data_IF_357039100351
#
_entry.id   IF_357039100351
#
_cell.length_a   1.000
_cell.length_b   1.000
_cell.length_c   1.000
_cell.angle_alpha   90.00
_cell.angle_beta   90.00
_cell.angle_gamma   90.00
#
_symmetry.space_group_name_H-M   'P 1'
#
loop_
_entity.id
_entity.type
_entity.pdbx_description
1 polymer ?
#
# COMPACT_ATOMS: atom_id res chain seq x y z
N UNK A 1 -8.38 21.74 -46.94
CA UNK A 1 -7.92 20.76 -46.30
C UNK A 1 -9.14 19.67 -46.61
N UNK A 2 -9.48 19.51 -47.29
CA UNK A 2 -10.55 18.57 -47.45
C UNK A 2 -10.55 17.03 -47.44
N UNK A 3 -8.99 17.03 -48.23
CA UNK A 3 -9.08 15.67 -48.48
C UNK A 3 -8.02 14.78 -46.84
N UNK A 4 -7.59 16.08 -46.50
CA UNK A 4 -7.22 15.51 -44.71
C UNK A 4 -8.34 15.11 -44.07
N UNK A 5 -9.23 15.91 -43.91
CA UNK A 5 -10.72 15.42 -43.17
C UNK A 5 -11.39 14.80 -43.67
N UNK A 6 -11.64 14.68 -45.11
CA UNK A 6 -11.91 12.78 -45.48
C UNK A 6 -11.67 11.63 -45.01
N UNK A 7 -10.64 12.13 -44.77
CA UNK A 7 -9.14 10.69 -44.51
C UNK A 7 -9.25 10.56 -42.95
N UNK A 8 -9.50 11.44 -42.45
CA UNK A 8 -9.18 11.49 -40.68
C UNK A 8 -10.62 11.12 -40.43
N UNK A 9 -11.71 11.07 -41.38
CA UNK A 9 -13.02 10.68 -40.80
C UNK A 9 -13.00 9.09 -41.15
N UNK A 10 -11.70 8.16 -41.54
CA UNK A 10 -11.63 6.75 -41.89
C UNK A 10 -11.04 6.49 -40.57
N UNK A 11 -11.84 5.29 -40.10
CA UNK A 11 -11.02 4.07 -39.22
C UNK A 11 -9.54 3.78 -39.49
N UNK A 12 -9.07 3.13 -40.77
CA UNK A 12 -7.82 2.79 -41.22
C UNK A 12 -6.42 3.86 -41.24
N UNK A 13 -7.24 5.06 -41.39
CA UNK A 13 -6.10 6.91 -41.22
C UNK A 13 -5.11 6.21 -39.36
N UNK A 14 -6.08 6.25 -38.59
CA UNK A 14 -5.84 6.41 -37.13
C UNK A 14 -4.85 4.93 -36.84
N UNK A 15 -4.88 3.47 -37.56
CA UNK A 15 -4.52 2.31 -37.33
C UNK A 15 -3.43 2.63 -37.60
N UNK A 16 -2.79 3.37 -39.14
CA UNK A 16 -1.44 3.86 -40.16
C UNK A 16 -0.83 5.00 -39.89
N UNK A 17 -1.24 5.96 -38.80
CA UNK A 17 -0.89 7.20 -38.73
C UNK A 17 0.67 7.02 -38.31
N UNK A 18 1.63 8.25 -38.29
CA UNK A 18 2.28 8.49 -37.30
C UNK A 18 2.61 9.72 -36.88
N UNK A 19 3.80 9.71 -35.76
CA UNK A 19 3.32 11.10 -34.50
C UNK A 19 3.61 11.89 -35.35
N UNK A 20 4.25 12.84 -36.23
CA UNK A 20 4.23 13.67 -37.15
C UNK A 20 3.33 14.09 -38.07
N UNK A 21 2.06 13.13 -38.34
CA UNK A 21 1.33 12.93 -39.29
C UNK A 21 0.20 13.81 -38.20
N UNK A 22 0.08 13.40 -37.23
CA UNK A 22 -0.65 13.40 -35.93
C UNK A 22 -0.52 15.29 -35.79
N UNK A 23 1.13 15.48 -35.75
CA UNK A 23 1.16 17.15 -35.42
C UNK A 23 0.41 17.67 -36.82
N UNK A 24 0.91 17.38 -37.48
CA UNK A 24 0.42 17.86 -38.90
C UNK A 24 -1.08 18.01 -39.02
N UNK A 25 -1.82 17.24 -38.34
CA UNK A 25 -3.29 17.32 -38.55
C UNK A 25 -4.06 18.48 -37.29
N UNK A 26 -2.96 17.94 -36.56
CA UNK A 26 -3.59 19.13 -35.43
C UNK A 26 -3.17 20.86 -36.08
N UNK A 27 -2.30 20.89 -36.30
CA UNK A 27 -2.16 22.31 -37.06
C UNK A 27 -2.68 22.80 -38.00
N UNK A 28 -2.97 21.70 -38.93
CA UNK A 28 -4.15 22.17 -40.27
C UNK A 28 -6.06 22.60 -39.49
N UNK A 29 -5.98 21.35 -38.97
CA UNK A 29 -7.85 21.72 -38.20
C UNK A 29 -7.79 22.33 -37.27
N UNK A 30 -6.61 22.89 -36.19
CA UNK A 30 -7.05 23.68 -35.63
C UNK A 30 -7.67 24.96 -35.22
N UNK A 31 -6.93 26.06 -36.47
CA UNK A 31 -7.76 26.71 -37.18
C UNK A 31 -9.16 26.88 -37.61
N UNK A 32 -9.74 25.41 -37.95
CA UNK A 32 -10.75 24.75 -38.56
C UNK A 32 -11.73 25.17 -37.64
N UNK A 33 -11.27 24.78 -36.35
CA UNK A 33 -12.58 24.26 -35.46
C UNK A 33 -13.75 25.41 -35.14
N UNK A 34 -13.06 26.42 -35.06
CA UNK A 34 -13.80 27.88 -34.86
C UNK A 34 -15.11 27.82 -35.68
N UNK A 35 -15.15 27.35 -37.08
CA UNK A 35 -16.40 27.44 -37.93
C UNK A 35 -17.01 25.32 -37.37
N UNK A 36 -16.52 24.95 -36.65
CA UNK A 36 -17.57 23.83 -36.39
C UNK A 36 -18.15 24.27 -35.85
N UNK A 37 -20.09 23.67 -36.71
CA UNK A 37 -20.97 23.62 -35.87
C UNK A 37 -21.10 22.80 -34.53
N UNK A 38 -21.54 23.49 -33.69
CA UNK A 38 -21.50 22.49 -32.68
C UNK A 38 -22.80 21.82 -32.66
N UNK A 39 -23.28 20.59 -32.86
CA UNK A 39 -24.42 19.73 -32.96
C UNK A 39 -25.34 20.06 -31.47
N UNK A 40 -25.08 20.68 -30.80
CA UNK A 40 -25.72 20.72 -29.28
C UNK A 40 -24.64 21.99 -28.74
N UNK A 41 -25.21 23.24 -28.25
CA UNK A 41 -24.66 24.09 -27.22
C UNK A 41 -24.69 23.63 -25.81
N UNK A 42 -23.70 23.38 -25.45
CA UNK A 42 -23.85 22.38 -23.94
C UNK A 42 -23.09 20.97 -23.84
N UNK A 43 -22.13 20.69 -24.42
CA UNK A 43 -21.38 19.50 -24.24
C UNK A 43 -19.85 20.26 -22.89
N UNK A 44 -20.37 19.96 -22.30
CA UNK A 44 -19.54 19.81 -20.92
C UNK A 44 -18.61 19.74 -20.66
N UNK A 45 -17.07 20.70 -20.40
CA UNK A 45 -15.79 19.62 -20.38
C UNK A 45 -15.57 18.37 -19.96
N UNK A 46 -14.99 17.61 -20.85
CA UNK A 46 -15.47 15.99 -20.32
C UNK A 46 -14.59 16.27 -18.84
N UNK A 47 -15.42 15.36 -17.51
CA UNK A 47 -14.49 16.06 -16.71
C UNK A 47 -14.20 14.52 -16.71
N UNK A 48 -12.50 14.15 -16.48
CA UNK A 48 -11.65 13.42 -16.51
C UNK A 48 -11.24 13.02 -14.84
N UNK A 49 -12.40 12.45 -13.96
CA UNK A 49 -12.17 11.71 -12.70
C UNK A 49 -11.14 10.52 -12.70
N UNK A 50 -9.57 11.01 -13.05
CA UNK A 50 -8.83 10.46 -13.35
C UNK A 50 -8.03 10.26 -11.73
N UNK A 51 -8.16 8.85 -10.94
CA UNK A 51 -7.21 8.47 -9.93
C UNK A 51 -6.38 8.47 -9.77
N UNK A 52 -5.49 9.57 -9.39
CA UNK A 52 -4.20 9.79 -9.22
C UNK A 52 -3.41 8.85 -8.09
N UNK A 53 -2.40 7.52 -8.69
CA UNK A 53 -1.98 6.51 -7.78
C UNK A 53 -0.62 7.03 -7.24
N UNK A 54 -0.59 7.58 -6.38
CA UNK A 54 0.60 7.92 -5.59
C UNK A 54 1.40 6.88 -4.93
N UNK A 55 2.22 6.04 -5.80
CA UNK A 55 3.40 5.43 -4.60
C UNK A 55 4.23 6.24 -4.08
N UNK A 56 4.02 5.90 -2.19
CA UNK A 56 5.44 6.39 -1.81
C UNK A 56 6.35 5.24 -1.56
N UNK A 57 7.08 5.72 -2.44
CA UNK A 57 8.47 4.74 -2.43
C UNK A 57 9.41 4.83 -1.03
N UNK A 58 9.04 4.09 -0.12
CA UNK A 58 9.96 3.99 0.90
C UNK A 58 11.21 3.47 0.92
N UNK A 59 12.45 4.28 0.95
CA UNK A 59 13.52 3.59 1.13
C UNK A 59 14.17 3.16 2.57
N UNK A 60 14.83 1.80 2.45
CA UNK A 60 15.44 1.63 4.01
C UNK A 60 17.04 1.79 3.12
N UNK A 61 17.44 2.09 4.80
CA UNK A 61 18.82 3.26 5.07
C UNK A 61 19.69 1.74 5.30
N UNK A 62 20.61 1.48 5.09
CA UNK A 62 21.35 0.47 5.71
C UNK A 62 23.20 0.89 6.00
N UNK A 63 23.74 0.63 6.86
CA UNK A 63 25.00 0.73 6.86
C UNK A 63 25.83 2.33 6.76
N UNK A 64 27.21 2.57 7.59
CA UNK A 64 27.97 3.49 7.46
C UNK A 64 28.29 4.44 6.59
N UNK A 65 27.70 3.80 5.47
CA UNK A 65 27.62 4.66 3.91
C UNK A 65 26.57 5.11 3.42
N UNK A 66 25.25 4.86 4.70
CA UNK A 66 23.89 5.16 3.92
C UNK A 66 23.36 4.79 2.62
N UNK A 67 23.47 3.47 2.40
CA UNK A 67 23.02 2.81 1.58
C UNK A 67 21.72 3.18 0.97
N UNK A 68 20.81 3.73 0.15
CA UNK A 68 19.60 3.91 0.13
C UNK A 68 18.70 2.68 -0.68
N UNK A 69 18.82 1.43 -0.53
CA UNK A 69 18.42 0.80 -1.75
C UNK A 69 16.41 0.42 -1.19
N UNK A 70 15.60 0.73 -1.99
CA UNK A 70 14.05 -0.21 -2.09
C UNK A 70 13.86 -1.09 -1.04
N UNK A 71 12.68 -1.05 -0.35
CA UNK A 71 12.34 -2.09 0.64
C UNK A 71 12.26 -3.43 -0.38
N UNK A 72 11.91 -3.56 -1.45
CA UNK A 72 11.96 -4.76 -2.41
C UNK A 72 12.68 -4.85 -2.98
N UNK A 73 14.04 -4.37 -3.23
CA UNK A 73 15.36 -4.80 -3.50
C UNK A 73 16.35 -5.53 -2.45
N UNK A 74 15.96 -4.91 -1.32
CA UNK A 74 16.62 -5.71 0.41
C UNK A 74 15.41 -6.47 0.76
N UNK A 75 14.14 -6.70 0.06
CA UNK A 75 13.52 -8.08 0.44
C UNK A 75 14.16 -9.57 -0.32
N UNK A 76 14.27 -8.82 -1.55
CA UNK A 76 15.16 -9.67 -3.02
C UNK A 76 16.63 -10.47 -2.48
N UNK A 77 17.04 -9.19 -1.72
CA UNK A 77 18.34 -9.92 -1.51
C UNK A 77 18.36 -10.87 -0.23
N UNK A 78 17.65 -10.65 0.58
CA UNK A 78 17.72 -11.26 2.00
C UNK A 78 16.95 -12.99 1.54
N UNK A 79 15.65 -12.70 0.32
CA UNK A 79 15.28 -14.15 -0.04
C UNK A 79 15.98 -15.09 -0.73
N UNK A 80 17.08 -14.43 -1.53
CA UNK A 80 18.12 -14.91 -2.24
C UNK A 80 18.99 -15.58 -1.36
N UNK A 81 19.78 -14.54 -0.26
CA UNK A 81 20.43 -15.82 1.16
C UNK A 81 20.05 -16.88 1.45
N UNK A 82 18.56 -16.27 2.39
CA UNK A 82 18.39 -17.26 3.22
C UNK A 82 18.18 -18.64 2.30
N UNK A 83 17.69 -18.72 0.33
CA UNK A 83 17.50 -19.75 -0.19
C UNK A 83 18.95 -20.35 -0.25
N UNK A 84 20.11 -19.38 -0.28
CA UNK A 84 21.21 -20.04 -0.80
C UNK A 84 21.71 -20.73 0.70
N UNK A 85 21.68 -20.22 1.66
CA UNK A 85 21.83 -20.91 2.45
C UNK A 85 20.79 -22.18 2.78
N UNK A 86 19.97 -22.48 2.73
CA UNK A 86 19.15 -23.34 2.79
C UNK A 86 19.57 -24.44 2.21
N UNK A 87 20.14 -24.84 1.53
CA UNK A 87 21.40 -25.82 0.72
C UNK A 87 21.95 -26.72 1.56
N UNK A 88 22.75 -25.53 2.49
CA UNK A 88 23.75 -25.80 3.29
C UNK A 88 23.46 -25.83 4.76
N UNK A 89 22.37 -25.00 5.26
CA UNK A 89 22.88 -25.09 6.78
C UNK A 89 21.33 -26.28 7.31
N UNK A 90 21.49 -26.96 8.06
CA UNK A 90 20.61 -28.05 8.62
C UNK A 90 19.37 -27.34 9.38
N UNK A 91 19.57 -26.14 10.22
CA UNK A 91 18.52 -25.11 10.35
C UNK A 91 17.49 -24.59 9.79
N UNK A 92 17.87 -24.51 8.55
CA UNK A 92 17.21 -24.14 7.48
C UNK A 92 15.99 -25.20 7.07
N UNK A 93 16.97 -26.16 6.50
CA UNK A 93 16.37 -27.51 6.28
C UNK A 93 15.26 -28.06 7.17
N UNK A 94 15.46 -28.37 8.51
CA UNK A 94 14.59 -28.66 9.64
C UNK A 94 13.06 -27.20 9.18
N UNK A 95 13.38 -25.89 9.48
CA UNK A 95 12.81 -24.76 9.35
C UNK A 95 11.95 -26.03 8.20
N UNK A 96 12.28 -25.55 6.66
CA UNK A 96 11.47 -25.97 5.24
C UNK A 96 10.35 -27.32 6.15
N UNK A 97 11.05 -28.08 6.43
CA UNK A 97 10.35 -29.14 6.71
C UNK A 97 9.07 -29.41 7.98
N UNK A 98 9.13 -28.06 8.62
CA UNK A 98 8.11 -27.69 9.09
C UNK A 98 8.46 -28.09 10.62
N UNK A 99 9.64 -28.21 11.07
CA UNK A 99 10.02 -28.62 12.58
C UNK A 99 10.25 -27.72 13.38
N UNK A 100 9.94 -27.12 14.48
CA UNK A 100 9.83 -26.07 15.29
C UNK A 100 11.43 -26.31 15.88
N UNK A 101 11.71 -25.44 15.59
CA UNK A 101 13.68 -24.76 16.20
C UNK A 101 13.61 -24.62 17.62
N UNK A 102 14.49 -24.48 18.27
CA UNK A 102 14.58 -23.96 19.64
C UNK A 102 14.77 -22.51 19.20
N UNK A 103 14.80 -21.59 20.76
CA UNK A 103 15.43 -20.01 20.30
C UNK A 103 16.77 -20.39 20.40
N UNK A 104 17.54 -21.05 21.09
CA UNK A 104 19.23 -21.20 20.59
C UNK A 104 19.39 -21.39 19.21
N UNK A 105 18.76 -22.28 18.47
CA UNK A 105 18.91 -22.64 17.28
C UNK A 105 18.77 -21.49 16.21
N UNK A 106 17.68 -20.84 16.45
CA UNK A 106 16.96 -19.40 16.39
C UNK A 106 18.15 -17.67 16.28
N UNK A 107 18.91 -18.07 17.40
CA UNK A 107 20.19 -17.16 17.67
C UNK A 107 21.04 -17.14 16.55
N UNK A 108 21.41 -18.58 16.50
CA UNK A 108 22.44 -19.27 15.56
C UNK A 108 22.54 -18.74 14.39
N UNK A 109 21.15 -18.75 13.68
CA UNK A 109 21.02 -18.55 12.40
C UNK A 109 20.75 -17.00 12.34
N UNK A 110 20.26 -16.26 13.44
CA UNK A 110 20.57 -15.00 13.39
C UNK A 110 21.62 -14.33 13.30
N UNK A 111 22.89 -14.65 13.87
CA UNK A 111 24.03 -14.38 14.06
C UNK A 111 25.08 -14.96 13.09
N UNK A 112 24.49 -15.98 12.12
CA UNK A 112 25.03 -16.34 11.06
C UNK A 112 24.54 -15.83 9.71
N UNK A 113 23.49 -15.13 9.61
CA UNK A 113 23.15 -14.25 8.95
C UNK A 113 23.47 -13.04 8.70
N UNK A 114 23.69 -12.46 9.91
CA UNK A 114 24.29 -11.28 10.31
C UNK A 114 25.35 -11.19 10.19
N UNK A 115 26.81 -12.56 10.15
CA UNK A 115 28.21 -12.35 9.61
C UNK A 115 28.15 -12.59 8.35
N UNK A 116 27.23 -13.22 7.45
CA UNK A 116 26.90 -12.71 6.27
C UNK A 116 26.82 -11.64 5.44
N UNK A 117 26.03 -11.30 6.29
CA UNK A 117 25.67 -9.50 6.52
C UNK A 117 25.30 -8.85 6.93
N UNK A 118 26.11 -7.76 7.59
CA UNK A 118 25.70 -7.14 8.89
C UNK A 118 24.87 -6.49 9.12
N UNK A 119 23.90 -6.39 7.72
CA UNK A 119 22.44 -5.36 7.80
C UNK A 119 21.65 -6.20 7.98
N UNK A 120 21.48 -7.81 7.73
CA UNK A 120 20.59 -8.64 8.25
C UNK A 120 20.42 -8.19 10.02
N UNK A 121 19.26 -7.26 10.28
CA UNK A 121 18.69 -7.25 11.81
C UNK A 121 17.53 -7.64 11.89
N UNK A 122 16.86 -8.11 12.89
CA UNK A 122 15.27 -8.16 13.43
C UNK A 122 14.83 -6.82 13.39
N UNK A 123 15.37 -5.84 14.11
CA UNK A 123 15.04 -4.42 13.81
C UNK A 123 14.84 -4.22 12.18
N UNK A 124 15.54 -4.42 11.45
CA UNK A 124 15.50 -3.81 10.01
C UNK A 124 14.39 -4.39 9.19
N UNK A 125 14.26 -6.24 9.37
CA UNK A 125 13.15 -6.92 9.23
C UNK A 125 11.47 -6.20 9.76
N UNK A 126 11.81 -6.17 10.81
CA UNK A 126 10.53 -5.59 11.69
C UNK A 126 9.95 -4.32 10.40
N UNK A 127 10.84 -3.17 10.79
CA UNK A 127 10.76 -2.47 9.57
C UNK A 127 10.36 -2.62 7.96
N UNK A 128 11.06 -3.23 7.50
CA UNK A 128 10.75 -3.79 6.21
C UNK A 128 9.76 -4.65 5.74
N UNK A 129 9.02 -5.31 6.95
CA UNK A 129 7.72 -6.68 6.24
C UNK A 129 6.54 -5.18 7.29
N UNK A 130 6.79 -4.42 7.69
CA UNK A 130 6.18 -3.55 8.89
C UNK A 130 5.58 -4.49 9.70
N UNK A 131 6.25 -5.38 10.25
CA UNK A 131 5.56 -6.22 11.61
C UNK A 131 6.67 -6.26 12.94
N UNK A 132 6.38 -5.16 13.95
CA UNK A 132 6.90 -5.21 15.01
C UNK A 132 6.87 -6.49 15.90
N UNK A 133 6.19 -7.25 16.10
CA UNK A 133 5.80 -8.19 16.90
C UNK A 133 6.26 -9.33 15.94
N UNK A 134 6.55 -9.51 15.20
CA UNK A 134 7.43 -10.66 14.65
C UNK A 134 8.63 -10.50 15.08
N UNK A 135 8.63 -12.17 15.67
CA UNK A 135 10.18 -12.83 15.76
C UNK A 135 10.84 -12.77 14.90
N UNK A 136 12.70 -12.69 14.88
CA UNK A 136 13.10 -13.55 13.50
C UNK A 136 13.02 -14.27 12.80
N UNK A 137 12.32 -15.60 13.35
CA UNK A 137 11.98 -16.76 12.53
C UNK A 137 10.95 -16.87 11.66
N UNK A 138 9.73 -16.04 12.34
CA UNK A 138 9.01 -15.51 11.95
C UNK A 138 9.06 -15.00 9.98
N UNK A 139 9.76 -14.68 10.16
CA UNK A 139 10.55 -13.70 8.72
C UNK A 139 11.20 -14.88 8.00
N UNK A 140 11.97 -15.51 8.82
CA UNK A 140 12.51 -17.08 8.32
C UNK A 140 11.13 -17.55 7.69
N UNK A 141 10.53 -17.99 8.84
CA UNK A 141 9.46 -19.04 7.76
C UNK A 141 8.49 -18.62 6.64
N UNK A 142 8.60 -16.79 6.90
CA UNK A 142 7.62 -16.29 5.89
C UNK A 142 8.16 -16.58 4.77
N UNK A 143 10.11 -16.02 4.59
CA UNK A 143 10.58 -15.83 3.27
C UNK A 143 10.75 -17.22 2.90
N UNK A 144 10.72 -18.04 3.63
CA UNK A 144 10.69 -20.21 3.04
C UNK A 144 9.24 -20.37 2.71
N UNK A 145 8.19 -19.32 2.92
CA UNK A 145 6.61 -19.96 2.18
C UNK A 145 6.04 -20.96 3.46
N UNK A 146 6.00 -21.06 4.50
CA UNK A 146 5.58 -21.88 5.69
C UNK A 146 4.88 -21.22 6.61
N UNK A 147 4.97 -19.43 6.72
CA UNK A 147 4.20 -19.08 7.56
C UNK A 147 3.99 -17.92 6.72
N UNK A 148 2.45 -17.53 7.08
CA UNK A 148 2.09 -16.49 6.46
C UNK A 148 2.19 -15.32 7.78
N UNK A 149 2.91 -14.36 6.96
CA UNK A 149 3.46 -12.89 7.97
C UNK A 149 2.24 -11.97 7.96
N UNK A 150 1.18 -11.41 8.60
CA UNK A 150 0.76 -10.30 8.35
C UNK A 150 1.10 -9.08 8.83
N UNK A 151 0.82 -7.94 8.06
CA UNK A 151 1.85 -6.87 7.72
C UNK A 151 0.76 -5.76 9.57
N UNK A 152 1.24 -4.59 9.50
CA UNK A 152 0.43 -4.34 10.44
C UNK A 152 -0.85 -3.61 10.03
N UNK A 153 -0.58 -3.41 8.36
CA UNK A 153 -1.64 -2.83 7.59
C UNK A 153 -2.59 -4.00 7.35
N UNK A 154 -2.27 -5.40 7.04
CA UNK A 154 -3.29 -6.32 7.05
C UNK A 154 -4.00 -6.73 8.70
N UNK A 155 -3.22 -6.91 9.23
CA UNK A 155 -3.95 -7.12 10.95
C UNK A 155 -4.71 -5.76 11.51
N UNK A 156 -4.22 -4.43 11.05
CA UNK A 156 -5.26 -3.34 11.19
C UNK A 156 -6.82 -3.29 10.35
N UNK A 157 -6.28 -4.12 9.09
CA UNK A 157 -7.59 -4.40 8.04
C UNK A 157 -8.74 -5.55 8.93
N UNK A 158 -8.31 -6.21 8.96
CA UNK A 158 -8.73 -7.38 9.91
C UNK A 158 -9.49 -7.14 10.70
N UNK A 159 -8.85 -6.46 11.45
CA UNK A 159 -9.50 -6.14 13.22
C UNK A 159 -10.69 -5.41 12.69
N UNK A 160 -10.23 -4.13 11.32
CA UNK A 160 -11.64 -3.38 11.43
C UNK A 160 -12.98 -3.99 10.75
N UNK A 161 -12.46 -4.90 9.84
CA UNK A 161 -13.55 -5.82 9.16
C UNK A 161 -14.10 -7.12 10.10
N UNK A 162 -13.28 -7.41 10.89
CA UNK A 162 -13.66 -8.25 12.25
C UNK A 162 -14.77 -7.22 13.20
N UNK A 163 -14.90 -6.03 13.77
CA UNK A 163 -15.11 -5.33 14.24
C UNK A 163 -16.75 -4.58 13.50
N UNK A 164 -16.25 -4.36 12.03
CA UNK A 164 -17.80 -3.87 11.48
C UNK A 164 -18.35 -5.33 11.43
N UNK A 165 -18.22 -6.76 11.40
CA UNK A 165 -18.89 -7.46 11.46
C UNK A 165 -19.93 -8.03 12.65
N UNK A 166 -19.13 -7.65 13.27
CA UNK A 166 -19.85 -7.81 14.59
C UNK A 166 -20.89 -6.66 15.29
N UNK A 167 -20.83 -5.38 14.41
CA UNK A 167 -21.48 -4.07 14.34
C UNK A 167 -22.55 -4.25 13.16
N UNK A 168 -23.32 -5.12 13.41
CA UNK A 168 -24.58 -5.54 12.25
C UNK A 168 -25.49 -3.50 11.91
N UNK A 169 -25.34 -3.17 12.93
CA UNK A 169 -26.28 -1.75 13.14
C UNK A 169 -25.75 -0.60 12.37
N UNK A 170 -24.20 -0.52 12.39
CA UNK A 170 -23.46 0.67 11.58
C UNK A 170 -24.66 1.29 10.40
N UNK A 171 -23.99 2.72 10.28
CA UNK A 171 -25.09 3.28 8.91
C UNK A 171 -23.85 4.15 8.30
N UNK A 172 -24.11 4.58 7.32
CA UNK A 172 -23.74 4.70 5.88
C UNK A 172 -22.04 5.46 6.54
N UNK A 173 -22.60 6.60 7.44
CA UNK A 173 -21.14 7.55 7.79
C UNK A 173 -20.68 7.00 8.78
N UNK A 174 -21.07 6.05 9.82
CA UNK A 174 -20.16 5.14 10.81
C UNK A 174 -19.38 4.27 10.15
N UNK A 175 -19.65 3.58 8.58
CA UNK A 175 -18.63 2.84 7.84
C UNK A 175 -17.89 3.74 7.18
N UNK A 176 -17.99 4.77 6.45
CA UNK A 176 -16.76 5.82 6.25
C UNK A 176 -16.08 6.22 7.09
N UNK A 177 -17.02 6.68 8.21
CA UNK A 177 -15.51 6.94 9.56
C UNK A 177 -14.83 5.95 10.17
N UNK A 178 -15.13 4.97 10.15
CA UNK A 178 -14.57 3.88 10.22
C UNK A 178 -13.02 3.51 9.30
N UNK A 179 -13.28 3.57 7.67
CA UNK A 179 -12.64 3.48 7.10
C UNK A 179 -11.66 4.62 6.87
N UNK A 180 -12.11 5.62 6.88
CA UNK A 180 -11.03 6.85 7.26
C UNK A 180 -9.62 6.14 8.51
N UNK A 181 -10.88 5.94 9.89
CA UNK A 181 -9.72 5.69 10.79
C UNK A 181 -8.98 4.69 10.17
N UNK A 182 -9.12 3.42 9.63
CA UNK A 182 -8.48 2.30 9.40
C UNK A 182 -7.14 2.84 8.51
N UNK A 183 -7.64 4.15 7.55
CA UNK A 183 -6.65 3.96 6.46
C UNK A 183 -5.26 5.05 7.40
N UNK A 184 -6.33 6.24 8.40
CA UNK A 184 -5.24 6.95 8.97
C UNK A 184 -4.36 6.31 10.43
N UNK A 185 -4.87 4.53 10.51
CA UNK A 185 -4.00 4.03 11.17
C UNK A 185 -3.44 3.28 10.35
N UNK A 186 -3.51 2.79 9.89
CA UNK A 186 -2.18 2.31 8.58
C UNK A 186 -0.97 3.66 8.01
N UNK A 187 -1.12 4.36 7.86
CA UNK A 187 -0.35 5.71 7.70
C UNK A 187 0.29 6.15 9.04
N UNK A 188 -0.43 6.55 9.81
CA UNK A 188 0.32 7.20 10.97
C UNK A 188 0.61 5.81 12.11
N UNK A 189 0.47 5.00 11.94
CA UNK A 189 0.42 3.96 13.43
C UNK A 189 0.10 4.20 14.28
N UNK A 190 -0.21 5.36 14.97
CA UNK A 190 -0.87 6.54 16.16
C UNK A 190 -2.15 7.05 16.06
N UNK A 191 -2.93 6.60 16.57
CA UNK A 191 -4.36 7.62 16.95
C UNK A 191 -4.50 7.87 18.35
N UNK A 192 -4.72 9.54 18.53
CA UNK A 192 -4.77 10.30 19.89
C UNK A 192 -6.46 10.33 19.80
N UNK A 193 -6.74 10.49 21.00
CA UNK A 193 -8.44 11.20 21.29
C UNK A 193 -8.47 12.63 20.50
N UNK A 194 -7.33 13.68 20.38
CA UNK A 194 -7.27 14.40 19.77
C UNK A 194 -7.32 14.61 18.07
N UNK A 195 -6.60 13.58 17.50
CA UNK A 195 -7.52 13.61 16.54
C UNK A 195 -8.40 13.50 15.65
N UNK A 196 -9.43 12.24 16.47
CA UNK A 196 -10.80 11.89 15.75
C UNK A 196 -11.37 12.92 15.92
N UNK A 197 -11.16 14.51 16.23
CA UNK A 197 -12.24 15.86 16.70
C UNK A 197 -11.17 16.88 15.71
N UNK A 198 -10.57 16.10 14.58
CA UNK A 198 -9.64 17.21 13.91
C UNK A 198 -10.04 16.86 12.47
N UNK A 199 -9.39 17.48 11.51
CA UNK A 199 -9.28 16.70 10.07
C UNK A 199 -8.42 15.52 9.99
N UNK A 200 -8.23 14.65 9.40
CA UNK A 200 -9.68 14.00 8.42
C UNK A 200 -10.99 13.86 8.70
N UNK A 201 -11.22 13.74 9.58
CA UNK A 201 -12.31 12.91 10.38
C UNK A 201 -13.33 14.42 10.52
N UNK A 202 -13.16 15.57 10.48
CA UNK A 202 -13.81 16.53 10.63
C UNK A 202 -14.71 16.60 9.13
N UNK A 203 -14.18 16.13 7.93
CA UNK A 203 -14.67 16.38 7.01
C UNK A 203 -16.20 15.62 6.88
N UNK A 204 -16.43 14.43 7.47
CA UNK A 204 -17.36 13.49 7.75
C UNK A 204 -18.73 14.03 8.49
N UNK A 205 -17.66 14.45 9.68
CA UNK A 205 -18.69 15.34 10.90
C UNK A 205 -18.61 16.16 11.48
N UNK A 206 -18.88 17.65 11.43
CA UNK A 206 -18.12 18.83 12.31
C UNK A 206 -17.57 18.48 13.43
N UNK A 207 -17.92 17.50 14.72
CA UNK A 207 -17.69 16.87 15.88
C UNK A 207 -17.05 15.60 15.85
N UNK A 208 -16.18 15.71 14.40
CA UNK A 208 -16.12 14.20 14.65
C UNK A 208 -16.46 12.91 14.93
N UNK A 209 -15.57 12.01 15.35
CA UNK A 209 -16.26 10.94 16.05
C UNK A 209 -17.23 10.98 17.19
N UNK A 210 -17.66 12.48 17.64
CA UNK A 210 -18.25 12.37 18.81
C UNK A 210 -20.47 12.48 18.32
N UNK A 211 -20.17 13.45 16.99
CA UNK A 211 -21.11 13.75 16.10
C UNK A 211 -21.84 12.25 15.57
N UNK A 212 -20.97 11.73 15.04
CA UNK A 212 -21.32 10.31 14.41
C UNK A 212 -21.60 8.92 15.01
N UNK A 213 -20.54 8.57 16.53
CA UNK A 213 -20.74 7.37 17.44
C UNK A 213 -21.00 7.99 18.61
N UNK A 214 -22.09 7.25 19.41
CA UNK A 214 -22.38 7.12 20.89
C UNK A 214 -21.13 6.88 21.98
N UNK A 215 -21.44 7.48 22.96
CA UNK A 215 -20.22 7.37 23.95
C UNK A 215 -19.64 6.03 24.10
N UNK A 216 -20.25 5.03 23.71
CA UNK A 216 -20.37 3.60 24.15
C UNK A 216 -19.49 3.11 23.39
N UNK A 217 -20.06 3.32 22.11
CA UNK A 217 -19.28 2.96 20.41
C UNK A 217 -18.05 3.81 19.98
N UNK A 218 -17.39 4.71 20.79
CA UNK A 218 -16.90 5.49 20.86
C UNK A 218 -15.56 5.09 21.70
N UNK A 219 -15.60 4.62 23.10
CA UNK A 219 -15.51 3.50 23.61
C UNK A 219 -14.69 2.50 23.53
N UNK A 220 -15.30 1.34 22.78
CA UNK A 220 -15.09 0.43 21.61
C UNK A 220 -14.48 0.64 20.87
N UNK A 221 -14.09 1.52 19.91
CA UNK A 221 -13.42 1.83 18.68
C UNK A 221 -12.34 2.44 19.55
N UNK A 222 -11.82 3.14 20.50
CA UNK A 222 -11.16 3.68 20.91
C UNK A 222 -10.17 2.41 21.86
N UNK A 223 -10.73 1.62 22.58
CA UNK A 223 -10.03 0.30 23.00
C UNK A 223 -9.53 -0.74 21.90
N UNK A 224 -10.24 -0.56 20.51
CA UNK A 224 -9.74 -1.40 19.72
C UNK A 224 -8.38 -0.41 18.79
N UNK A 225 -8.49 0.93 18.73
CA UNK A 225 -7.26 1.35 18.39
C UNK A 225 -5.90 1.30 19.27
N UNK A 226 -5.98 0.84 20.76
CA UNK A 226 -5.11 1.37 21.46
C UNK A 226 -4.89 0.41 21.26
N UNK A 227 -5.54 -1.21 21.35
CA UNK A 227 -5.47 -2.70 21.50
C UNK A 227 -4.26 -2.95 20.02
N UNK A 228 -4.57 -2.36 19.08
CA UNK A 228 -3.84 -2.66 17.70
C UNK A 228 -2.18 -1.55 17.60
N UNK A 229 -2.54 -0.18 18.51
CA UNK A 229 -1.10 0.68 18.39
C UNK A 229 0.19 -0.06 19.57
N UNK A 230 -0.30 -1.03 20.25
CA UNK A 230 0.50 -1.36 21.30
C UNK A 230 1.57 -2.74 20.80
#
# INVERSE_FOLDING_TARGET
QENLIKNAQQANYWATVTDEAFDKLADKLTPLMKFREQQTPGDKPVTLDLEDEIHKKEKVHFGPQNEAVSISRYREMVEQLVLSLTENNLILQKLQQGQNISDEEAGQLAELLHEEHPHITEDLLQQVYQNRKARFIQFIRHILGIERLESFPDTVSHAFDQFIAEHSNLNSRQLEFLRLLKDFMIEREKVEKRDLIQSPFTVIHPQGIRGVFTPKEIEEILALTEQLAA
#
